data_IF_190059718777
#
_entry.id   IF_190059718777
#
_cell.length_a   1.000
_cell.length_b   1.000
_cell.length_c   1.000
_cell.angle_alpha   90.00
_cell.angle_beta   90.00
_cell.angle_gamma   90.00
#
_symmetry.space_group_name_H-M   'P 1'
#
loop_
_entity.id
_entity.type
_entity.pdbx_description
1 polymer ?
#
# COMPACT_ATOMS: atom_id res chain seq x y z
N UNK A 1 -6.44 5.89 -8.10
CA UNK A 1 -6.60 5.50 -9.52
C UNK A 1 -7.10 6.80 -10.23
N UNK A 2 -6.26 6.57 -11.29
CA UNK A 2 -6.60 8.05 -12.64
C UNK A 2 -6.40 7.47 -14.02
N UNK A 3 -7.18 8.02 -14.63
CA UNK A 3 -7.30 7.31 -16.22
C UNK A 3 -5.63 7.81 -16.63
N UNK A 4 -5.69 6.62 -17.51
CA UNK A 4 -3.96 6.41 -18.15
C UNK A 4 -3.63 7.98 -19.05
N UNK A 5 -4.72 8.18 -19.72
CA UNK A 5 -4.73 9.80 -20.18
C UNK A 5 -4.01 10.95 -19.32
N UNK A 6 -4.38 11.07 -18.38
CA UNK A 6 -4.23 12.06 -17.26
C UNK A 6 -3.44 12.03 -16.25
N UNK A 7 -2.50 10.60 -16.56
CA UNK A 7 -1.99 9.82 -15.29
C UNK A 7 -0.27 10.72 -15.10
N UNK A 8 0.10 10.81 -16.52
CA UNK A 8 1.18 11.36 -17.05
C UNK A 8 1.66 13.12 -16.41
N UNK A 9 0.38 13.79 -16.06
CA UNK A 9 -0.08 15.02 -16.14
C UNK A 9 0.03 15.28 -13.83
N UNK A 10 -0.72 14.00 -13.72
CA UNK A 10 -1.06 13.71 -12.21
C UNK A 10 0.53 13.65 -11.57
N UNK A 11 1.25 12.77 -12.30
CA UNK A 11 2.61 12.03 -12.38
C UNK A 11 3.61 13.42 -11.63
N UNK A 12 3.54 14.17 -12.63
CA UNK A 12 4.11 15.22 -12.98
C UNK A 12 3.94 16.09 -12.11
N UNK A 13 2.47 16.43 -11.65
CA UNK A 13 2.11 17.13 -10.44
C UNK A 13 2.61 16.79 -9.12
N UNK A 14 2.22 15.09 -8.74
CA UNK A 14 2.93 15.09 -7.58
C UNK A 14 4.49 14.63 -7.42
N UNK A 15 5.63 14.46 -8.54
CA UNK A 15 6.77 14.32 -8.70
C UNK A 15 7.23 16.49 -8.40
N UNK A 16 6.54 16.88 -7.97
CA UNK A 16 6.57 18.58 -8.32
C UNK A 16 6.38 18.57 -6.47
N UNK A 17 5.56 18.03 -6.51
CA UNK A 17 4.53 18.32 -5.00
C UNK A 17 5.95 17.32 -3.98
N UNK A 18 6.43 16.38 -4.36
CA UNK A 18 7.52 16.05 -3.72
C UNK A 18 8.55 16.24 -3.28
N UNK A 19 9.10 17.47 -4.59
CA UNK A 19 9.81 18.20 -4.28
C UNK A 19 9.84 19.78 -3.80
N UNK A 20 9.17 20.00 -3.18
CA UNK A 20 8.55 21.32 -2.76
C UNK A 20 7.47 21.13 -1.48
N UNK A 21 7.12 20.38 -0.98
CA UNK A 21 6.36 20.32 -0.38
C UNK A 21 6.74 19.22 1.03
N UNK A 22 8.08 19.36 1.39
CA UNK A 22 8.55 18.33 1.91
C UNK A 22 9.65 19.05 2.89
N UNK A 23 8.69 19.62 4.28
CA UNK A 23 9.02 20.74 4.93
C UNK A 23 8.90 20.32 6.38
N UNK A 24 9.44 20.71 7.35
CA UNK A 24 9.62 19.75 8.56
C UNK A 24 8.14 20.35 9.74
N UNK A 25 7.42 19.35 10.19
CA UNK A 25 6.00 19.61 10.94
C UNK A 25 5.05 19.13 9.83
N UNK A 26 5.80 18.81 8.30
CA UNK A 26 4.41 17.93 7.68
C UNK A 26 4.88 16.29 7.06
N UNK A 27 4.31 15.54 7.05
CA UNK A 27 4.50 14.11 6.65
C UNK A 27 5.02 14.10 5.07
N UNK A 28 6.23 13.60 5.00
CA UNK A 28 7.04 13.51 3.70
C UNK A 28 6.32 12.43 3.10
N UNK A 29 6.61 13.01 1.55
CA UNK A 29 6.18 12.60 0.45
C UNK A 29 7.28 11.73 -0.03
N UNK A 30 7.26 10.16 0.48
CA UNK A 30 8.33 9.97 -0.21
C UNK A 30 8.55 9.20 -1.37
N UNK A 31 7.63 9.03 -1.95
CA UNK A 31 7.18 8.80 -3.05
C UNK A 31 5.88 8.62 -4.03
N UNK A 32 5.94 7.88 -4.84
CA UNK A 32 4.33 7.31 -5.80
C UNK A 32 4.40 5.87 -6.24
N UNK A 33 3.41 5.67 -4.99
CA UNK A 33 3.01 4.12 -5.83
C UNK A 33 2.13 4.25 -6.60
N UNK A 34 2.12 3.62 -7.98
CA UNK A 34 1.16 3.47 -9.51
C UNK A 34 0.64 2.15 -9.17
N UNK A 35 -0.38 2.46 -8.53
CA UNK A 35 -1.23 1.33 -8.72
C UNK A 35 -1.85 1.35 -10.06
N UNK A 36 -2.15 0.12 -10.77
CA UNK A 36 -2.46 -0.02 -11.94
C UNK A 36 -2.08 1.16 -12.70
N UNK A 37 -1.80 0.81 -14.45
CA UNK A 37 -3.22 0.46 -15.28
C UNK A 37 -3.31 -0.76 -15.70
N UNK A 38 -1.75 -1.31 -15.27
CA UNK A 38 -1.23 -2.51 -16.16
C UNK A 38 -1.96 -4.20 -15.32
N UNK A 39 -3.15 -4.06 -15.30
CA UNK A 39 -4.10 -4.95 -14.19
C UNK A 39 -5.04 -5.29 -14.80
N UNK A 40 -5.53 -6.61 -13.86
CA UNK A 40 -6.36 -7.86 -14.66
C UNK A 40 -7.67 -7.05 -14.28
N UNK A 41 -8.44 -7.20 -15.53
CA UNK A 41 -9.92 -6.68 -15.66
C UNK A 41 -11.16 -7.39 -14.67
N UNK A 42 -10.67 -8.55 -14.88
CA UNK A 42 -11.39 -9.81 -13.89
C UNK A 42 -11.37 -9.52 -12.32
N UNK A 43 -10.08 -8.24 -11.59
CA UNK A 43 -9.74 -8.21 -10.42
C UNK A 43 -9.90 -6.90 -10.69
N UNK A 44 -10.60 -5.98 -11.22
CA UNK A 44 -10.11 -4.71 -11.19
C UNK A 44 -10.68 -3.83 -9.70
N UNK A 45 -11.35 -4.57 -9.28
CA UNK A 45 -12.33 -4.15 -7.83
C UNK A 45 -12.49 -2.60 -8.48
N UNK A 46 -12.52 -1.58 -6.95
CA UNK A 46 -13.01 0.10 -7.57
C UNK A 46 -12.23 0.43 -8.85
N UNK A 47 -10.96 -0.26 -9.51
CA UNK A 47 -10.19 0.46 -10.47
C UNK A 47 -11.39 0.43 -11.72
N UNK A 48 -11.08 1.74 -12.51
CA UNK A 48 -12.03 2.18 -13.69
C UNK A 48 -11.96 1.48 -14.63
N UNK A 49 -12.62 0.75 -15.42
CA UNK A 49 -12.35 -0.94 -16.44
C UNK A 49 -11.71 -0.08 -17.62
N UNK A 50 -11.93 1.60 -17.92
CA UNK A 50 -11.68 1.31 -19.31
C UNK A 50 -10.22 2.14 -18.94
N UNK A 51 -9.72 2.44 -17.98
CA UNK A 51 -8.04 2.89 -17.53
C UNK A 51 -7.34 1.52 -17.67
N UNK A 52 -8.24 0.79 -17.84
CA UNK A 52 -7.13 -0.74 -17.77
C UNK A 52 -6.39 -1.19 -18.74
N UNK A 53 -5.09 -0.92 -18.94
CA UNK A 53 -4.51 -1.50 -19.92
C UNK A 53 -3.55 -2.90 -19.99
N UNK A 54 -2.94 -2.91 -20.89
CA UNK A 54 -2.22 -4.15 -20.87
C UNK A 54 -0.71 -3.69 -20.16
N UNK A 55 0.35 -4.70 -19.84
CA UNK A 55 1.85 -3.77 -19.08
C UNK A 55 2.49 -3.26 -20.45
N UNK A 56 3.00 -2.21 -20.16
CA UNK A 56 3.42 -1.31 -21.44
C UNK A 56 4.92 -0.73 -21.08
N UNK A 57 5.72 -1.45 -21.02
CA UNK A 57 7.36 -0.97 -20.88
C UNK A 57 7.68 0.38 -21.36
N UNK A 58 7.53 0.29 -22.76
CA UNK A 58 7.75 1.61 -23.39
C UNK A 58 6.73 3.17 -22.42
N UNK A 59 5.39 2.74 -21.88
CA UNK A 59 4.65 3.79 -21.50
C UNK A 59 5.75 3.83 -19.81
N UNK A 60 5.36 3.01 -19.33
CA UNK A 60 6.64 2.97 -17.82
C UNK A 60 7.80 3.83 -18.35
N UNK A 61 8.36 3.62 -18.97
CA UNK A 61 9.75 4.56 -19.40
C UNK A 61 9.72 5.44 -19.57
N UNK A 62 8.12 5.65 -20.20
CA UNK A 62 7.39 7.66 -20.25
C UNK A 62 7.51 8.39 -18.94
N UNK A 63 6.89 7.37 -18.20
CA UNK A 63 6.37 7.74 -16.66
C UNK A 63 7.83 8.20 -16.16
N UNK A 64 8.38 7.27 -15.95
CA UNK A 64 9.78 7.14 -15.40
C UNK A 64 10.39 8.13 -15.43
N UNK A 65 10.91 8.73 -16.97
CA UNK A 65 11.57 10.12 -17.43
C UNK A 65 11.05 10.86 -16.82
N UNK A 66 9.35 11.08 -17.04
CA UNK A 66 8.68 12.20 -16.40
C UNK A 66 9.23 12.72 -14.69
N UNK A 67 9.19 11.46 -13.96
CA UNK A 67 9.12 11.46 -12.64
C UNK A 67 10.48 11.22 -12.29
N UNK A 68 11.61 11.11 -12.92
CA UNK A 68 12.82 10.68 -12.14
C UNK A 68 12.47 9.54 -10.95
N UNK A 69 13.09 9.25 -10.19
CA UNK A 69 12.73 8.51 -9.28
C UNK A 69 11.40 8.49 -8.76
N UNK A 70 10.69 9.05 -8.34
CA UNK A 70 9.86 9.53 -7.95
C UNK A 70 8.67 8.38 -7.61
N UNK A 71 8.54 7.69 -8.82
CA UNK A 71 8.19 6.34 -8.74
C UNK A 71 8.70 5.38 -7.73
N UNK A 72 8.31 4.89 -6.55
CA UNK A 72 8.72 3.25 -5.89
C UNK A 72 8.44 2.37 -5.89
N UNK A 73 6.78 1.75 -5.94
CA UNK A 73 6.17 1.28 -6.33
C UNK A 73 5.02 0.93 -7.45
N UNK A 74 5.23 -0.04 -8.01
CA UNK A 74 3.76 0.15 -9.18
C UNK A 74 3.26 -1.75 -8.85
N UNK A 75 2.13 -1.30 -8.68
CA UNK A 75 1.19 -2.63 -8.46
C UNK A 75 0.83 -3.16 -10.22
N UNK A 76 1.06 -3.96 -10.44
CA UNK A 76 0.40 -4.20 -11.59
C UNK A 76 -0.29 -6.53 -11.93
N UNK A 77 -0.25 -6.77 -12.81
CA UNK A 77 -0.31 -8.42 -13.03
C UNK A 77 0.62 -9.04 -13.71
N UNK A 78 0.95 -9.80 -13.19
CA UNK A 78 2.51 -10.36 -13.51
C UNK A 78 1.96 -11.42 -14.47
N UNK A 79 0.31 -11.95 -14.66
CA UNK A 79 0.64 -12.91 -15.68
C UNK A 79 0.14 -12.40 -17.20
N UNK A 80 -0.05 -10.85 -17.06
CA UNK A 80 -0.38 -10.05 -18.33
C UNK A 80 1.28 -9.36 -18.64
N UNK A 81 2.42 -9.68 -18.44
CA UNK A 81 3.57 -9.13 -18.16
C UNK A 81 4.13 -10.43 -19.29
N UNK A 82 3.71 -10.58 -20.76
CA UNK A 82 4.69 -11.29 -21.60
C UNK A 82 6.06 -11.29 -21.69
N UNK A 83 6.77 -12.25 -21.04
CA UNK A 83 8.11 -12.13 -21.26
C UNK A 83 9.08 -11.42 -20.20
N UNK A 84 8.30 -11.23 -19.16
CA UNK A 84 8.72 -10.44 -17.64
C UNK A 84 9.35 -9.06 -18.42
N UNK A 85 9.00 -8.38 -19.28
CA UNK A 85 9.40 -7.28 -19.60
C UNK A 85 9.28 -5.89 -18.99
N UNK A 86 8.50 -6.06 -18.71
CA UNK A 86 7.79 -4.73 -17.82
C UNK A 86 8.91 -4.75 -16.25
N UNK A 87 8.48 -5.92 -15.54
CA UNK A 87 9.64 -6.58 -14.50
C UNK A 87 11.24 -6.51 -14.70
N UNK A 88 11.52 -7.04 -15.54
CA UNK A 88 13.25 -6.48 -15.98
C UNK A 88 13.21 -4.80 -16.01
N UNK A 89 12.45 -4.01 -16.50
CA UNK A 89 12.41 -2.88 -16.65
C UNK A 89 12.57 -2.61 -15.44
N UNK A 90 11.51 -2.48 -14.49
CA UNK A 90 11.07 -2.35 -12.71
C UNK A 90 12.61 -2.40 -11.99
N UNK A 91 13.29 -3.55 -12.05
CA UNK A 91 13.94 -4.13 -11.29
C UNK A 91 15.52 -3.05 -11.68
N UNK A 92 15.47 -3.33 -13.03
CA UNK A 92 16.61 -2.29 -13.18
C UNK A 92 16.45 -0.66 -13.09
N UNK A 93 15.83 -0.36 -12.67
CA UNK A 93 15.18 1.36 -12.94
C UNK A 93 15.22 0.93 -11.29
N UNK A 94 14.96 0.65 -10.67
CA UNK A 94 15.38 -0.18 -8.97
C UNK A 94 13.58 0.53 -8.44
N UNK A 95 12.44 -0.01 -9.42
CA UNK A 95 11.14 0.35 -9.05
C UNK A 95 10.72 -0.98 -8.45
N UNK A 96 10.01 -0.54 -7.05
CA UNK A 96 9.19 -2.47 -6.77
C UNK A 96 8.00 -2.58 -6.83
N UNK A 97 8.38 -4.14 -8.15
CA UNK A 97 7.51 -4.46 -8.47
C UNK A 97 6.55 -5.32 -7.99
N UNK A 98 4.91 -5.21 -7.66
CA UNK A 98 4.15 -5.07 -7.08
C UNK A 98 3.16 -6.11 -7.43
N UNK A 99 2.57 -7.47 -6.92
CA UNK A 99 1.32 -8.58 -7.72
C UNK A 99 0.57 -7.55 -7.14
N UNK A 100 -1.06 -7.36 -7.47
CA UNK A 100 -2.23 -7.37 -7.13
C UNK A 100 -3.19 -6.74 -8.49
N UNK A 101 -4.19 -7.00 -7.60
CA UNK A 101 -5.29 -6.87 -9.06
C UNK A 101 -5.54 -7.96 -10.61
N UNK A 102 -5.23 -8.94 -9.91
CA UNK A 102 -4.25 -9.72 -10.86
C UNK A 102 -5.28 -11.42 -10.81
N UNK A 103 -5.20 -12.24 -11.38
CA UNK A 103 -6.20 -13.33 -11.76
C UNK A 103 -4.59 -14.74 -12.04
N UNK A 104 -3.70 -14.39 -11.82
CA UNK A 104 -2.61 -15.36 -11.84
C UNK A 104 -2.64 -16.41 -10.97
N UNK A 105 -2.85 -17.61 -11.84
CA UNK A 105 -2.39 -18.79 -11.30
C UNK A 105 -0.76 -18.89 -9.80
N UNK A 106 -1.18 -19.93 -9.17
CA UNK A 106 0.19 -20.06 -8.23
C UNK A 106 1.11 -20.20 -9.35
N UNK A 107 0.90 -21.04 -10.39
CA UNK A 107 2.67 -20.92 -11.09
C UNK A 107 2.74 -19.96 -11.69
N UNK A 108 1.85 -19.10 -12.32
CA UNK A 108 2.55 -17.68 -13.11
C UNK A 108 2.48 -16.91 -11.79
N UNK A 109 2.09 -16.72 -10.57
CA UNK A 109 2.76 -15.98 -9.48
C UNK A 109 4.21 -16.40 -9.34
N UNK A 110 4.69 -17.75 -9.22
CA UNK A 110 5.76 -18.34 -8.72
C UNK A 110 6.66 -17.83 -9.62
N UNK A 111 6.49 -18.36 -10.75
CA UNK A 111 6.99 -17.50 -12.23
C UNK A 111 7.39 -15.87 -12.06
N UNK A 112 7.17 -15.06 -11.73
CA UNK A 112 6.82 -13.67 -11.50
C UNK A 112 7.98 -13.75 -10.39
N UNK A 113 7.91 -14.42 -9.54
CA UNK A 113 8.39 -14.21 -7.73
C UNK A 113 9.81 -14.90 -8.28
N UNK A 114 9.95 -15.35 -8.82
CA UNK A 114 11.19 -16.16 -8.86
C UNK A 114 12.08 -15.06 -10.50
N UNK A 115 11.43 -14.52 -10.85
CA UNK A 115 12.17 -13.63 -12.16
C UNK A 115 12.03 -11.97 -10.90
N UNK A 116 11.67 -11.82 -10.31
CA UNK A 116 11.81 -10.31 -9.10
C UNK A 116 10.73 -10.16 -8.50
N UNK A 117 9.61 -10.27 -8.40
CA UNK A 117 8.59 -10.03 -7.72
C UNK A 117 8.68 -10.56 -6.40
N UNK A 118 8.79 -8.58 -5.53
CA UNK A 118 9.20 -9.11 -3.91
C UNK A 118 8.16 -8.33 -2.93
N UNK A 119 6.82 -8.39 -3.69
CA UNK A 119 5.68 -7.24 -3.15
C UNK A 119 4.52 -7.72 -3.60
N UNK A 120 3.47 -7.97 -2.82
CA UNK A 120 1.98 -8.00 -3.18
C UNK A 120 0.66 -6.84 -2.05
N UNK A 121 0.30 -6.29 -3.01
CA UNK A 121 -0.39 -5.15 -2.62
C UNK A 121 -1.85 -6.03 -2.03
N UNK A 122 -2.29 -5.71 -0.94
CA UNK A 122 -3.28 -5.45 -0.10
C UNK A 122 -3.79 -6.66 0.05
N UNK A 123 -3.22 -7.74 0.35
CA UNK A 123 -3.14 -9.02 0.09
C UNK A 123 -5.07 -9.64 0.61
N UNK A 124 -5.15 -10.14 -0.43
CA UNK A 124 -6.71 -11.05 -0.64
C UNK A 124 -7.23 -10.36 -1.45
N UNK A 125 -6.79 -8.72 -1.39
CA UNK A 125 -7.72 -8.07 -2.24
C UNK A 125 -7.67 -8.18 -3.72
N UNK A 126 -8.61 -8.17 -4.86
CA UNK A 126 -8.34 -7.85 -5.91
C UNK A 126 -7.33 -8.99 -6.63
N UNK A 127 -7.59 -10.26 -5.79
CA UNK A 127 -6.55 -11.37 -6.37
C UNK A 127 -7.69 -12.52 -6.77
N UNK A 128 -7.15 -13.20 -7.46
CA UNK A 128 -7.93 -14.98 -7.44
C UNK A 128 -8.01 -15.26 -5.65
N UNK A 129 -8.65 -16.02 -6.12
CA UNK A 129 -9.35 -16.56 -4.53
C UNK A 129 -8.61 -17.57 -4.48
N UNK A 130 -8.15 -17.92 -3.16
CA UNK A 130 -7.15 -18.72 -2.50
C UNK A 130 -7.89 -20.14 -2.88
N UNK A 131 -7.55 -21.26 -2.73
CA UNK A 131 -8.55 -21.90 -3.44
C UNK A 131 -7.25 -23.48 -3.43
N UNK A 132 -7.64 -24.68 -2.49
CA UNK A 132 -5.97 -25.80 -1.86
C UNK A 132 -5.67 -26.70 -3.39
N UNK A 133 -6.40 -26.53 -4.36
CA UNK A 133 -6.06 -27.03 -5.47
C UNK A 133 -4.95 -25.91 -6.78
N UNK A 134 -5.15 -24.11 -6.15
CA UNK A 134 -4.45 -23.44 -7.16
C UNK A 134 -4.86 -22.27 -5.94
N UNK A 135 -3.72 -22.48 -5.17
CA UNK A 135 -3.39 -21.23 -4.03
C UNK A 135 -3.24 -20.07 -4.56
N UNK A 136 -3.19 -19.69 -5.65
CA UNK A 136 -3.22 -18.25 -6.23
C UNK A 136 -2.09 -17.37 -5.93
N UNK A 137 -2.28 -16.32 -5.91
CA UNK A 137 -1.17 -15.22 -5.79
C UNK A 137 -0.84 -14.90 -3.98
N UNK A 138 -1.93 -15.20 -3.25
CA UNK A 138 -2.03 -15.47 -2.13
C UNK A 138 -1.31 -16.27 -1.38
N UNK A 139 -1.23 -17.49 -1.93
CA UNK A 139 -0.55 -18.97 -1.84
C UNK A 139 1.15 -18.63 -1.70
N UNK A 140 1.13 -17.91 -3.36
CA UNK A 140 2.77 -18.05 -3.26
C UNK A 140 3.27 -16.36 -2.62
N UNK A 141 2.29 -15.55 -2.58
CA UNK A 141 2.64 -14.44 -1.40
C UNK A 141 3.20 -14.50 -0.27
N UNK A 142 2.31 -15.94 0.13
CA UNK A 142 2.82 -16.03 1.75
C UNK A 142 4.15 -17.23 1.72
N UNK A 143 3.69 -18.27 0.91
CA UNK A 143 5.12 -19.35 1.21
C UNK A 143 6.29 -18.39 0.52
N UNK A 144 6.66 -17.65 -0.08
CA UNK A 144 8.12 -17.05 -0.38
C UNK A 144 8.31 -16.08 0.58
N UNK A 145 9.43 -16.38 1.61
CA UNK A 145 10.00 -15.48 2.40
C UNK A 145 10.87 -14.14 1.87
N UNK A 146 10.76 -13.99 0.76
CA UNK A 146 11.49 -12.56 -0.16
C UNK A 146 10.05 -11.88 -0.21
N UNK A 147 9.33 -12.28 -0.18
CA UNK A 147 7.64 -11.66 -1.00
C UNK A 147 7.30 -10.52 0.97
N UNK A 148 6.92 -10.00 0.19
CA UNK A 148 6.51 -8.54 1.46
C UNK A 148 4.75 -8.45 0.96
N UNK A 149 4.12 -8.31 2.13
CA UNK A 149 2.82 -8.85 1.74
C UNK A 149 2.12 -7.42 2.65
N UNK A 150 0.97 -6.57 1.87
CA UNK A 150 0.55 -5.61 2.85
C UNK A 150 -0.93 -6.46 3.10
N UNK A 151 -1.57 -5.14 3.75
CA UNK A 151 -2.30 -5.46 4.54
C UNK A 151 -3.32 -4.54 5.52
N UNK A 152 -4.72 -4.31 5.17
CA UNK A 152 -5.58 -3.51 5.31
C UNK A 152 -6.36 -3.80 7.03
N UNK A 153 -5.95 -3.52 7.92
CA UNK A 153 -6.61 -3.92 9.38
C UNK A 153 -7.75 -3.30 9.52
N UNK A 154 -8.62 -3.33 8.89
CA UNK A 154 -10.08 -2.49 9.52
C UNK A 154 -11.00 -3.30 9.75
N UNK A 155 -10.75 -5.15 9.40
CA UNK A 155 -12.32 -5.83 10.04
C UNK A 155 -13.24 -5.69 8.48
N UNK A 156 -13.10 -5.15 7.62
CA UNK A 156 -13.74 -4.64 6.63
C UNK A 156 -12.90 -5.46 5.77
N UNK A 157 -12.07 -5.55 4.87
CA UNK A 157 -11.02 -6.06 3.86
C UNK A 157 -10.88 -7.48 4.12
N UNK A 158 -10.71 -7.38 5.38
CA UNK A 158 -10.67 -9.48 5.54
C UNK A 158 -10.95 -9.64 7.23
N UNK A 159 -11.33 -10.74 7.49
CA UNK A 159 -11.66 -11.38 8.82
C UNK A 159 -10.62 -10.92 9.71
N UNK A 160 -11.06 -10.19 11.08
CA UNK A 160 -9.32 -10.27 11.77
C UNK A 160 -8.75 -11.94 12.48
N UNK A 161 -9.45 -12.86 12.20
CA UNK A 161 -9.19 -14.33 12.37
C UNK A 161 -8.12 -14.45 11.27
N UNK A 162 -8.09 -13.98 9.78
CA UNK A 162 -7.17 -14.78 9.53
C UNK A 162 -5.59 -13.76 9.28
N UNK A 163 -5.65 -12.61 10.23
CA UNK A 163 -4.51 -12.01 10.27
C UNK A 163 -3.56 -13.12 11.37
N UNK A 164 -3.95 -14.03 12.26
CA UNK A 164 -3.65 -14.97 12.71
C UNK A 164 -2.77 -15.70 11.97
N UNK A 165 -3.66 -15.93 10.88
CA UNK A 165 -3.07 -17.41 9.91
C UNK A 165 -1.86 -16.79 9.35
N UNK A 166 -1.97 -15.28 8.88
CA UNK A 166 -1.19 -14.59 8.47
C UNK A 166 0.31 -14.28 8.60
N UNK A 167 0.23 -13.92 10.05
CA UNK A 167 1.19 -14.04 10.96
C UNK A 167 2.03 -15.11 11.21
N UNK A 168 1.07 -16.39 11.60
CA UNK A 168 1.90 -17.62 11.34
C UNK A 168 2.82 -18.25 10.23
N UNK A 169 2.21 -17.98 8.83
CA UNK A 169 2.48 -18.76 7.53
C UNK A 169 3.50 -17.42 7.39
N UNK A 170 3.68 -16.12 7.62
CA UNK A 170 4.48 -15.11 6.72
C UNK A 170 4.96 -14.51 8.40
N UNK A 171 5.96 -14.20 7.99
CA UNK A 171 6.73 -13.58 9.58
C UNK A 171 6.54 -12.22 9.42
N UNK A 172 6.62 -11.56 10.46
CA UNK A 172 6.30 -9.91 10.94
C UNK A 172 6.76 -9.55 10.04
N UNK A 173 8.14 -9.83 9.98
CA UNK A 173 9.14 -9.03 8.81
C UNK A 173 8.98 -8.24 7.34
N UNK A 174 7.87 -9.65 7.13
CA UNK A 174 7.55 -9.31 5.54
C UNK A 174 6.30 -8.81 5.99
N UNK A 175 5.26 -8.35 6.74
CA UNK A 175 4.04 -7.58 7.23
C UNK A 175 4.05 -6.32 6.79
N UNK A 176 3.36 -5.58 5.79
CA UNK A 176 3.14 -4.10 5.80
C UNK A 176 1.59 -3.87 5.85
N UNK A 177 1.57 -2.84 6.97
CA UNK A 177 0.20 -2.38 7.21
C UNK A 177 0.02 -1.44 6.32
N UNK A 178 -0.40 -1.33 6.21
CA UNK A 178 -1.54 -0.22 4.85
C UNK A 178 -2.58 0.57 4.94
N UNK A 179 -3.13 1.53 4.91
CA UNK A 179 -4.52 1.62 5.11
C UNK A 179 -5.25 2.01 3.88
N UNK A 180 -4.88 1.73 2.83
CA UNK A 180 -5.39 2.21 1.19
C UNK A 180 -6.53 3.36 1.59
N UNK A 181 -6.26 4.07 2.18
CA UNK A 181 -7.23 4.70 2.27
C UNK A 181 -7.16 5.74 1.33
N UNK A 182 -8.71 6.30 1.33
CA UNK A 182 -9.25 7.31 0.02
C UNK A 182 -9.52 8.58 0.61
N UNK A 183 -10.25 9.55 0.06
CA UNK A 183 -10.36 11.07 0.38
C UNK A 183 -11.89 11.00 1.87
N UNK A 184 -12.16 10.24 2.20
CA UNK A 184 -13.16 9.80 2.88
C UNK A 184 -12.69 9.83 4.62
N UNK A 185 -11.38 9.71 4.32
CA UNK A 185 -10.65 9.08 5.52
C UNK A 185 -10.78 10.55 6.63
N UNK A 186 -11.51 10.55 7.69
CA UNK A 186 -11.40 11.19 8.15
C UNK A 186 -12.71 12.32 8.35
N UNK A 187 -13.15 12.06 7.41
CA UNK A 187 -14.95 12.72 6.79
C UNK A 187 -15.71 12.07 7.23
N UNK A 188 -17.21 12.40 7.69
CA UNK A 188 -18.47 11.72 8.07
C UNK A 188 -18.60 10.67 6.96
N UNK A 189 -19.53 10.62 7.28
CA UNK A 189 -20.13 9.78 6.39
C UNK A 189 -21.15 10.25 5.41
N UNK A 190 -20.89 9.45 3.74
CA UNK A 190 -21.18 10.62 3.13
C UNK A 190 -21.16 9.74 1.25
N UNK A 191 -21.07 10.58 0.03
CA UNK A 191 -20.83 10.47 -1.43
C UNK A 191 -19.24 11.27 -1.46
N UNK A 192 -18.63 10.56 -1.74
CA UNK A 192 -17.19 10.51 -2.40
C UNK A 192 -16.98 10.06 -3.46
N UNK A 193 -15.76 11.03 -4.23
CA UNK A 193 -15.10 9.99 -5.85
C UNK A 193 -14.19 9.86 -5.29
N UNK A 194 -13.63 8.44 -6.08
CA UNK A 194 -12.31 8.00 -6.14
C UNK A 194 -11.95 7.67 -7.58
N UNK A 195 -11.03 8.26 -8.36
CA UNK A 195 -11.11 8.48 -9.89
C UNK A 195 -11.66 8.26 -10.93
N UNK A 196 -12.80 9.66 -10.81
CA UNK A 196 -14.18 9.31 -11.30
C UNK A 196 -15.44 8.64 -10.91
N UNK A 197 -14.76 7.57 -10.14
CA UNK A 197 -16.27 6.54 -9.62
C UNK A 197 -16.81 7.18 -8.40
N UNK A 198 -18.41 7.08 -8.00
CA UNK A 198 -19.25 7.66 -6.79
C UNK A 198 -18.91 6.10 -5.81
N UNK A 199 -18.48 6.79 -5.10
CA UNK A 199 -18.32 5.55 -3.17
C UNK A 199 -19.15 6.16 -2.55
N UNK A 200 -19.97 5.64 -2.02
CA UNK A 200 -20.34 5.48 -0.37
C UNK A 200 -19.69 5.17 0.43
N UNK A 201 -19.78 6.04 1.50
CA UNK A 201 -18.96 5.64 2.89
C UNK A 201 -20.52 5.65 3.95
N UNK A 202 -20.46 4.13 4.87
CA UNK A 202 -21.55 4.37 5.36
C UNK A 202 -20.78 3.54 6.64
N UNK A 203 -21.49 3.67 7.90
CA UNK A 203 -20.93 2.97 8.93
C UNK A 203 -19.32 2.43 8.45
N UNK A 204 -18.31 3.14 8.30
CA UNK A 204 -16.39 2.63 7.87
C UNK A 204 -16.47 1.73 6.78
N UNK A 205 -17.49 1.53 6.36
CA UNK A 205 -17.24 0.84 4.58
C UNK A 205 -17.43 1.98 3.32
N UNK A 206 -16.41 1.87 2.88
CA UNK A 206 -16.28 2.63 1.44
C UNK A 206 -16.48 1.62 0.14
N UNK A 207 -17.67 1.69 -0.74
CA UNK A 207 -18.06 1.20 -1.53
C UNK A 207 -18.33 1.61 -2.99
N UNK A 208 -18.45 1.36 -3.46
CA UNK A 208 -18.84 1.52 -5.26
C UNK A 208 -20.22 2.03 -4.81
N UNK A 209 -20.94 2.76 -5.20
CA UNK A 209 -22.40 2.88 -5.79
C UNK A 209 -23.20 2.03 -6.44
N UNK A 210 -22.30 1.63 -7.88
CA UNK A 210 -22.92 1.28 -9.12
C UNK A 210 -22.88 -0.32 -8.72
N UNK A 211 -22.07 -1.10 -7.44
CA UNK A 211 -21.42 -2.56 -7.69
C UNK A 211 -21.62 -2.81 -6.33
N UNK A 212 -21.19 -2.32 -5.42
CA UNK A 212 -20.90 -2.60 -4.63
C UNK A 212 -19.15 -3.14 -3.79
N UNK A 213 -18.67 -3.07 -4.83
CA UNK A 213 -17.28 -3.36 -4.67
C UNK A 213 -16.72 -2.49 -3.72
N UNK A 214 -15.51 -2.65 -2.86
CA UNK A 214 -14.71 -2.29 -1.82
C UNK A 214 -14.00 -1.25 -2.68
N UNK A 215 -14.20 0.02 -2.28
CA UNK A 215 -13.12 1.22 -2.73
C UNK A 215 -12.10 1.96 -1.81
N UNK A 216 -11.31 1.05 -1.96
CA UNK A 216 -10.23 1.54 -0.41
C UNK A 216 -10.74 1.55 1.01
N UNK A 217 -10.21 2.24 1.67
CA UNK A 217 -10.87 2.55 3.03
C UNK A 217 -11.11 4.21 3.67
N UNK A 218 -11.58 3.97 4.30
CA UNK A 218 -11.32 5.35 5.94
C UNK A 218 -10.59 4.74 7.23
N UNK A 219 -9.77 3.87 6.88
CA UNK A 219 -8.78 3.14 8.03
C UNK A 219 -7.51 4.60 8.35
N UNK A 220 -7.32 4.91 9.60
CA UNK A 220 -6.39 5.91 10.02
C UNK A 220 -5.05 4.12 10.72
N UNK A 221 -3.82 5.26 10.17
CA UNK A 221 -2.42 4.01 10.66
C UNK A 221 -3.09 4.01 12.23
N UNK A 222 -3.25 4.63 12.96
CA UNK A 222 -3.56 4.29 14.22
C UNK A 222 -4.12 3.10 14.77
N UNK A 223 -5.75 3.41 13.92
CA UNK A 223 -6.89 2.36 14.11
C UNK A 223 -6.30 1.52 13.38
N UNK A 224 -5.47 1.27 12.75
CA UNK A 224 -4.81 0.09 11.88
C UNK A 224 -4.29 -0.97 13.35
N UNK A 225 -2.86 -0.05 13.90
CA UNK A 225 -2.47 -0.07 15.01
C UNK A 225 -3.54 -0.81 15.86
N UNK A 226 -4.03 0.10 16.67
CA UNK A 226 -5.21 -0.55 17.60
C UNK A 226 -5.97 -1.69 17.21
N UNK A 227 -5.77 -2.24 16.00
CA UNK A 227 -6.52 -3.35 15.74
C UNK A 227 -6.01 -4.65 15.47
N UNK A 228 -4.67 -4.41 15.39
CA UNK A 228 -3.87 -5.40 15.32
C UNK A 228 -3.45 -5.67 16.73
N UNK A 229 -3.11 -4.89 17.47
CA UNK A 229 -2.91 -4.69 18.72
C UNK A 229 -3.79 -5.96 19.55
N UNK A 230 -5.81 -5.80 19.27
CA UNK A 230 -6.30 -6.00 19.86
C UNK A 230 -6.74 -7.58 19.47
N UNK A 231 -6.22 -7.85 18.20
CA UNK A 231 -6.55 -9.34 17.27
C UNK A 231 -4.95 -10.42 17.14
N UNK A 232 -4.10 -9.57 17.83
CA UNK A 232 -3.08 -10.48 17.76
C UNK A 232 -1.77 -10.05 18.94
N UNK A 233 -2.23 -9.55 19.83
CA UNK A 233 -1.72 -9.30 21.30
C UNK A 233 -0.02 -8.64 20.88
N UNK A 234 0.05 -8.05 19.69
CA UNK A 234 1.17 -7.65 19.13
C UNK A 234 2.09 -6.50 20.75
N UNK A 235 3.24 -6.84 20.51
CA UNK A 235 4.31 -5.53 21.53
C UNK A 235 4.39 -4.31 20.80
N UNK A 236 4.54 -3.75 21.38
CA UNK A 236 4.94 -2.03 21.01
C UNK A 236 6.28 -2.74 19.82
N UNK A 237 7.30 -3.14 19.81
CA UNK A 237 8.13 -3.69 19.10
C UNK A 237 7.53 -4.07 17.83
N UNK A 238 6.64 -5.29 17.92
CA UNK A 238 6.19 -5.56 16.80
C UNK A 238 4.97 -4.89 15.92
N UNK A 239 4.75 -4.18 16.87
CA UNK A 239 3.85 -2.85 16.23
C UNK A 239 4.27 -1.61 15.31
N UNK A 240 5.51 -1.75 16.22
CA UNK A 240 6.91 -0.82 15.18
C UNK A 240 7.01 -1.36 14.14
N UNK A 241 7.30 -2.41 14.25
CA UNK A 241 8.34 -3.03 12.94
C UNK A 241 6.89 -3.52 11.68
N UNK A 242 5.83 -3.19 11.63
CA UNK A 242 4.97 -3.69 10.84
C UNK A 242 4.12 -2.15 10.24
N UNK A 243 4.17 -0.97 10.78
CA UNK A 243 4.13 -0.09 10.58
C UNK A 243 4.90 1.56 10.18
N UNK A 244 6.67 0.72 10.18
CA UNK A 244 7.18 1.63 10.39
C UNK A 244 8.64 1.01 9.98
N UNK A 245 9.21 0.23 10.15
CA UNK A 245 10.62 -0.32 9.85
C UNK A 245 10.88 -1.47 9.02
N UNK A 246 9.55 -2.15 8.72
CA UNK A 246 9.26 -3.00 6.85
C UNK A 246 9.25 -2.27 6.33
N UNK A 247 8.21 -0.70 6.38
CA UNK A 247 8.01 -0.16 5.37
C UNK A 247 9.35 0.77 4.77
N UNK A 248 10.44 1.38 5.73
CA UNK A 248 11.54 1.92 5.90
C UNK A 248 12.39 1.37 5.28
N UNK A 249 12.35 -0.44 5.41
CA UNK A 249 13.21 -1.22 4.70
C UNK A 249 12.97 -1.94 3.64
N UNK A 250 11.71 -1.45 3.02
CA UNK A 250 10.99 -2.04 1.99
C UNK A 250 11.54 -0.94 0.90
N UNK A 251 11.32 0.55 1.15
CA UNK A 251 11.75 1.43 0.47
C UNK A 251 13.33 1.80 0.79
N UNK A 252 14.28 1.09 1.14
CA UNK A 252 15.73 1.25 1.31
C UNK A 252 16.27 2.77 1.56
N UNK A 253 14.67 3.17 2.61
CA UNK A 253 15.14 4.28 3.40
C UNK A 253 15.44 4.34 4.59
N UNK A 254 15.59 2.94 5.16
CA UNK A 254 15.88 2.41 7.00
C UNK A 254 17.43 3.36 7.36
N UNK A 255 18.06 3.96 6.27
CA UNK A 255 19.35 5.17 7.14
C UNK A 255 18.80 6.38 7.74
N UNK A 256 17.47 6.64 7.35
CA UNK A 256 17.00 7.81 7.70
C UNK A 256 15.28 7.64 8.12
N UNK A 257 14.85 6.90 8.36
CA UNK A 257 13.70 6.42 8.63
C UNK A 257 13.17 5.20 9.61
N UNK A 258 11.79 4.86 9.56
CA UNK A 258 11.94 3.87 10.93
C UNK A 258 12.49 2.86 11.64
N UNK A 259 13.32 3.76 12.60
CA UNK A 259 13.90 3.80 14.15
C UNK A 259 13.90 4.92 14.84
N UNK A 260 14.20 4.65 15.92
CA UNK A 260 14.83 6.16 16.88
C UNK A 260 16.14 5.53 16.91
N UNK A 261 17.06 6.39 16.37
CA UNK A 261 18.17 6.20 16.70
C UNK A 261 18.97 7.75 16.10
N UNK A 262 20.54 7.48 16.60
CA UNK A 262 20.70 9.08 16.36
C UNK A 262 21.53 9.24 14.87
N UNK A 263 21.35 10.36 14.32
CA UNK A 263 21.60 10.44 12.89
C UNK A 263 20.23 10.00 11.94
N UNK A 264 19.12 10.22 12.19
CA UNK A 264 17.82 9.89 11.26
C UNK A 264 17.02 10.39 11.80
N UNK A 265 16.54 11.00 10.75
CA UNK A 265 14.98 11.92 10.95
C UNK A 265 14.43 11.84 12.09
N UNK A 266 13.73 12.93 12.58
CA UNK A 266 13.18 13.09 13.94
C UNK A 266 11.58 12.97 13.59
N UNK A 267 11.09 11.90 13.03
CA UNK A 267 9.64 11.39 12.44
C UNK A 267 9.41 10.63 13.48
N UNK A 268 9.15 11.51 14.77
CA UNK A 268 8.37 10.49 15.54
C UNK A 268 7.05 10.51 16.00
N UNK A 269 6.26 10.00 17.02
CA UNK A 269 4.92 9.81 17.34
C UNK A 269 4.92 9.17 18.77
N UNK A 270 4.38 10.12 19.56
CA UNK A 270 4.06 9.96 20.70
C UNK A 270 2.60 9.10 21.27
N UNK A 271 2.51 7.78 21.41
CA UNK A 271 1.24 7.43 21.84
C UNK A 271 1.02 7.17 23.74
N UNK A 272 -0.05 7.38 24.02
CA UNK A 272 -0.94 7.73 25.43
C UNK A 272 -0.96 6.50 25.35
N UNK A 273 -1.14 6.04 26.90
CA UNK A 273 -1.52 4.88 27.57
C UNK A 273 -2.36 4.17 26.97
N UNK A 274 -3.74 5.15 26.32
CA UNK A 274 -4.57 4.37 25.78
C UNK A 274 -4.80 4.44 24.70
N UNK A 275 -3.67 4.27 24.44
CA UNK A 275 -2.98 3.59 22.81
C UNK A 275 -3.32 5.30 21.59
N UNK A 276 -3.91 6.03 21.80
CA UNK A 276 -3.99 7.67 21.09
C UNK A 276 -2.79 8.25 20.90
N UNK A 277 -2.99 8.68 19.78
CA UNK A 277 -1.65 9.38 19.24
C UNK A 277 -1.66 10.81 20.02
N UNK A 278 -0.38 11.18 20.99
CA UNK A 278 -0.85 12.34 21.69
C UNK A 278 0.05 13.58 21.13
N UNK A 279 0.98 13.36 20.49
CA UNK A 279 1.95 14.03 19.45
C UNK A 279 2.83 13.31 18.11
N UNK A 280 2.70 13.93 17.18
CA UNK A 280 3.05 13.58 16.06
C UNK A 280 4.80 14.97 15.76
N UNK A 281 5.73 14.48 15.01
CA UNK A 281 6.70 15.10 15.22
C UNK A 281 7.43 14.97 13.69
N UNK A 282 7.31 15.65 12.54
CA UNK A 282 7.93 15.32 11.43
C UNK A 282 8.99 16.09 11.24
N UNK A 283 10.65 15.21 10.94
CA UNK A 283 11.63 16.33 10.83
C UNK A 283 11.82 17.14 12.04
N UNK A 284 11.46 16.67 12.88
CA UNK A 284 12.11 17.68 14.12
C UNK A 284 11.13 18.49 14.64
N UNK A 285 9.80 19.16 13.94
CA UNK A 285 9.04 20.03 13.96
C UNK A 285 7.44 19.59 14.10
N UNK A 286 6.77 19.86 15.66
CA UNK A 286 5.19 19.18 15.66
C UNK A 286 4.32 19.42 14.68
N UNK A 287 3.94 18.34 14.15
CA UNK A 287 3.20 18.12 12.94
C UNK A 287 1.58 18.13 13.70
N UNK A 288 1.67 17.67 14.92
CA UNK A 288 0.35 17.40 15.40
C UNK A 288 0.35 16.97 17.27
N UNK A 289 -0.14 18.12 18.06
CA UNK A 289 -0.37 17.60 19.42
C UNK A 289 -1.86 17.86 19.61
N UNK A 290 -2.56 16.56 20.22
CA UNK A 290 -3.47 16.26 21.31
C UNK A 290 -3.58 17.51 22.08
N UNK A 291 -5.27 18.18 22.39
CA UNK A 291 -5.44 19.16 23.61
C UNK A 291 -5.27 18.16 25.00
N UNK A 292 -4.17 19.04 25.62
CA UNK A 292 -4.01 18.21 26.69
C UNK A 292 -3.21 17.07 26.83
N UNK A 293 -1.98 16.58 26.22
CA UNK A 293 -1.23 15.22 25.65
C UNK A 293 -0.37 15.08 27.12
N UNK A 294 0.08 16.49 27.78
CA UNK A 294 1.03 16.45 28.74
C UNK A 294 0.74 17.25 30.36
N UNK A 295 -0.84 17.41 30.11
CA UNK A 295 -1.31 17.75 31.35
C UNK A 295 -1.76 16.98 32.20
#
# INVERSE_FOLDING_TARGET
MTNPIQLGDVLKNLTEYRAKSNGPGVPEMIGIHLEGPFINKEQKGAQPADSIISPNTNLFKKWHRLTGDAIKIITYSPELDQGFELLKELKKLKVIPSMGHTNASYDEANSAIIQGVTHATHLFNGMKSFHHRDPGVVGAAILHDNVYVEIIPDGIHFHPDLLKLIVKMKTLEKVLVITDGMRAKGMPDGEYDLGGQRVSVREGKCSLISHDSLAGSILTMNNARLNLVKWLDLSIHEQILITSTNQAKRLEILSHKGSISVGKDADIVVIGQNGEVELTICRGAIAYEHSGAFL
#
